data_IF_805553599512
#
_entry.id   IF_805553599512
#
_cell.length_a   1.000
_cell.length_b   1.000
_cell.length_c   1.000
_cell.angle_alpha   90.00
_cell.angle_beta   90.00
_cell.angle_gamma   90.00
#
_symmetry.space_group_name_H-M   'P 1'
#
loop_
_entity.id
_entity.type
_entity.pdbx_description
1 polymer ?
#
# COMPACT_ATOMS: atom_id res chain seq x y z
N UNK A 1 -36.83 -1.97 16.51
CA UNK A 1 -36.83 -1.02 15.15
C UNK A 1 -35.22 -0.66 15.25
N UNK A 2 -34.28 -0.99 14.85
CA UNK A 2 -32.91 -0.17 14.37
C UNK A 2 -32.45 -0.46 13.02
N UNK A 3 -33.27 0.57 11.97
CA UNK A 3 -32.41 1.01 10.98
C UNK A 3 -30.74 1.32 11.21
N UNK A 4 -30.29 0.41 11.35
CA UNK A 4 -28.95 0.63 11.08
C UNK A 4 -28.73 0.59 9.61
N UNK A 5 -28.44 1.40 9.13
CA UNK A 5 -28.38 1.88 7.60
C UNK A 5 -27.10 1.14 7.18
N UNK A 6 -27.35 -0.10 6.53
CA UNK A 6 -26.25 -1.05 5.81
C UNK A 6 -25.29 0.19 4.95
N UNK A 7 -24.38 0.12 5.41
CA UNK A 7 -23.52 0.81 4.40
C UNK A 7 -22.79 -0.23 3.12
N UNK A 8 -23.13 0.31 2.12
CA UNK A 8 -22.34 -0.28 1.07
C UNK A 8 -21.34 -0.48 0.95
N UNK A 9 -20.58 -1.42 0.48
CA UNK A 9 -19.19 -1.36 0.47
C UNK A 9 -18.57 -0.25 -0.49
N UNK A 10 -19.69 -0.09 -1.28
CA UNK A 10 -18.84 1.17 -2.53
C UNK A 10 -18.75 2.78 -2.06
N UNK A 11 -19.72 2.69 -0.99
CA UNK A 11 -19.50 3.75 -0.30
C UNK A 11 -17.98 3.89 0.46
N UNK A 12 -18.05 3.23 1.41
CA UNK A 12 -17.00 2.88 2.27
C UNK A 12 -15.69 3.11 1.21
N UNK A 13 -15.63 2.57 0.08
CA UNK A 13 -14.41 2.80 -0.72
C UNK A 13 -14.05 4.00 -1.43
N UNK A 14 -15.25 5.04 -1.49
CA UNK A 14 -14.96 6.02 -2.18
C UNK A 14 -14.67 6.97 -0.74
N UNK A 15 -15.02 6.66 0.27
CA UNK A 15 -14.83 7.43 1.70
C UNK A 15 -13.39 7.17 1.91
N UNK A 16 -12.64 6.48 1.69
CA UNK A 16 -11.14 6.06 2.07
C UNK A 16 -11.00 6.82 0.87
N UNK A 17 -10.73 6.70 -0.22
CA UNK A 17 -10.02 7.39 -1.37
C UNK A 17 -10.32 8.82 -1.00
N UNK A 18 -11.30 9.45 -0.71
CA UNK A 18 -11.58 11.05 -0.14
C UNK A 18 -10.98 11.22 0.70
N UNK A 19 -10.25 9.72 1.85
CA UNK A 19 -9.54 10.73 3.16
C UNK A 19 -8.82 10.58 2.45
N UNK A 20 -7.92 8.65 1.80
CA UNK A 20 -6.32 9.32 1.51
C UNK A 20 -6.08 10.34 1.08
N UNK A 21 -6.91 11.10 -0.27
CA UNK A 21 -6.67 12.92 -1.16
C UNK A 21 -6.77 13.52 0.24
N UNK A 22 -7.83 13.62 0.87
CA UNK A 22 -7.39 15.26 1.53
C UNK A 22 -6.44 15.03 2.90
N UNK A 23 -6.22 13.77 3.40
CA UNK A 23 -4.55 13.32 4.23
C UNK A 23 -3.36 14.11 3.20
N UNK A 24 -3.24 12.95 2.32
CA UNK A 24 -2.54 13.70 1.07
C UNK A 24 -2.19 15.16 0.73
N UNK A 25 -3.37 15.87 0.64
CA UNK A 25 -3.16 17.38 0.32
C UNK A 25 -2.79 18.06 1.83
N UNK A 26 -3.03 17.36 3.03
CA UNK A 26 -2.64 18.22 4.45
C UNK A 26 -1.50 17.83 5.01
N UNK A 27 -0.61 16.93 4.78
CA UNK A 27 0.47 16.47 4.99
C UNK A 27 1.37 17.35 5.25
N UNK A 28 1.48 18.41 3.83
CA UNK A 28 2.37 20.01 3.83
C UNK A 28 1.90 21.11 4.93
N UNK A 29 0.68 21.18 4.91
CA UNK A 29 -0.03 22.09 6.19
C UNK A 29 0.01 21.63 7.53
N UNK A 30 0.57 19.99 7.65
CA UNK A 30 0.59 19.48 9.09
C UNK A 30 1.75 20.08 9.16
N UNK A 31 2.44 19.75 8.54
CA UNK A 31 4.57 19.61 8.87
C UNK A 31 4.51 21.43 8.92
N UNK A 32 4.10 22.08 8.30
CA UNK A 32 4.10 23.68 8.49
C UNK A 32 3.60 23.99 10.04
N UNK A 33 2.37 23.49 10.06
CA UNK A 33 1.59 23.86 11.80
C UNK A 33 2.55 22.91 12.71
N UNK A 34 3.10 21.99 12.51
CA UNK A 34 4.07 20.97 13.99
C UNK A 34 5.61 21.80 13.84
N UNK A 35 5.83 23.15 12.62
CA UNK A 35 7.37 23.67 12.95
C UNK A 35 8.00 22.82 12.47
N UNK A 36 8.20 21.48 11.98
CA UNK A 36 8.79 20.42 11.74
C UNK A 36 10.54 21.00 10.51
N UNK A 37 10.51 22.03 10.10
CA UNK A 37 11.17 22.92 9.52
C UNK A 37 12.28 23.01 9.80
N UNK A 38 12.90 23.72 10.95
CA UNK A 38 13.52 24.22 11.89
C UNK A 38 14.83 22.83 12.24
N UNK A 39 15.14 22.67 11.40
CA UNK A 39 16.53 21.91 11.53
C UNK A 39 17.34 21.04 12.65
N UNK A 40 16.10 20.29 13.49
CA UNK A 40 16.13 19.12 14.39
C UNK A 40 15.28 18.46 13.92
N UNK A 41 15.77 17.00 14.23
CA UNK A 41 15.19 15.79 14.45
C UNK A 41 13.58 16.02 15.19
N UNK A 42 12.30 16.52 14.58
CA UNK A 42 11.09 16.76 15.47
C UNK A 42 10.77 15.72 16.32
N UNK A 43 11.32 16.32 17.59
CA UNK A 43 10.89 15.28 18.79
C UNK A 43 9.57 14.86 18.52
N UNK A 44 8.05 15.23 17.76
CA UNK A 44 7.08 14.50 17.51
C UNK A 44 6.89 13.81 16.32
N UNK A 45 7.81 13.34 15.13
CA UNK A 45 7.81 12.31 14.27
C UNK A 45 7.48 11.05 14.73
N UNK A 46 8.07 10.73 16.12
CA UNK A 46 7.62 9.19 16.86
C UNK A 46 6.38 9.21 17.41
N UNK A 47 5.85 10.50 17.74
CA UNK A 47 4.59 10.71 18.01
C UNK A 47 3.31 10.94 17.53
N UNK A 48 3.59 11.28 16.12
CA UNK A 48 3.25 11.37 15.09
C UNK A 48 2.78 9.42 14.47
N UNK A 49 4.04 8.86 14.38
CA UNK A 49 3.94 7.37 13.68
C UNK A 49 3.26 6.68 15.06
N UNK A 50 3.27 6.87 16.23
CA UNK A 50 2.67 6.13 17.41
C UNK A 50 0.53 6.61 16.89
N UNK A 51 0.58 7.90 16.81
CA UNK A 51 -0.79 7.97 16.36
C UNK A 51 -1.46 7.22 14.94
N UNK A 52 -0.62 7.41 13.95
CA UNK A 52 -1.00 6.55 12.63
C UNK A 52 -1.23 4.71 13.61
N UNK A 53 -0.73 4.26 13.90
CA UNK A 53 -0.44 2.94 14.20
C UNK A 53 -1.64 2.97 15.35
N UNK A 54 -2.07 3.82 16.34
CA UNK A 54 -3.32 3.63 17.26
C UNK A 54 -4.44 3.88 16.25
N UNK A 55 -4.58 4.53 15.55
CA UNK A 55 -5.68 5.22 14.08
C UNK A 55 -5.71 3.64 13.82
N UNK A 56 -5.12 3.25 13.04
CA UNK A 56 -5.04 1.88 12.35
C UNK A 56 -5.23 0.68 13.50
N UNK A 57 -5.01 0.76 14.40
CA UNK A 57 -5.74 -0.04 15.40
C UNK A 57 -6.94 -0.11 15.65
N UNK A 58 -7.29 1.19 15.54
CA UNK A 58 -8.92 1.52 16.07
C UNK A 58 -9.31 1.25 15.18
N UNK A 59 -9.49 1.65 14.26
CA UNK A 59 -10.13 1.26 12.94
C UNK A 59 -10.48 -0.59 12.49
N UNK A 60 -8.99 -1.21 12.76
CA UNK A 60 -8.98 -2.60 12.39
C UNK A 60 -9.99 -3.36 13.44
N UNK A 61 -9.59 -2.86 14.97
CA UNK A 61 -10.61 -3.09 16.31
C UNK A 61 -12.42 -3.08 15.76
N UNK A 62 -12.81 -1.91 15.64
CA UNK A 62 -14.06 -0.84 14.75
C UNK A 62 -14.57 -2.34 13.48
N UNK A 63 -13.69 -2.91 13.07
CA UNK A 63 -14.61 -3.04 12.09
C UNK A 63 -15.40 -4.44 11.72
N UNK A 64 -15.09 -5.42 12.88
CA UNK A 64 -15.56 -6.48 13.37
C UNK A 64 -17.02 -6.22 13.40
N UNK A 65 -17.19 -4.78 13.94
CA UNK A 65 -18.80 -4.52 14.69
C UNK A 65 -19.59 -4.12 13.73
N UNK A 66 -18.96 -3.53 12.59
CA UNK A 66 -19.68 -2.81 11.74
C UNK A 66 -20.28 -3.59 11.10
N UNK A 67 -22.06 -3.16 10.59
CA UNK A 67 -22.88 -4.62 9.86
C UNK A 67 -22.27 -4.16 8.34
N UNK A 68 -21.34 -4.86 8.23
CA UNK A 68 -21.35 -4.84 6.16
C UNK A 68 -22.04 -5.81 5.65
N UNK A 69 -23.07 -5.35 4.80
CA UNK A 69 -23.89 -6.56 4.36
C UNK A 69 -22.71 -7.37 3.26
N UNK A 70 -22.83 -8.66 3.55
CA UNK A 70 -21.87 -9.47 3.07
C UNK A 70 -23.19 -9.44 1.26
N UNK A 71 -22.90 -9.22 0.34
CA UNK A 71 -23.49 -9.24 -0.90
C UNK A 71 -23.77 -10.81 -0.94
N UNK A 72 -25.26 -11.41 -1.11
CA UNK A 72 -25.64 -12.87 -0.99
C UNK A 72 -24.69 -13.31 -2.41
N UNK A 73 -23.83 -12.38 -2.78
CA UNK A 73 -23.27 -13.22 -4.16
C UNK A 73 -21.99 -13.78 -3.30
N UNK A 74 -20.89 -13.87 -2.65
CA UNK A 74 -20.64 -14.13 -1.78
C UNK A 74 -20.29 -15.18 -1.23
N UNK A 75 -21.33 -15.73 -1.35
CA UNK A 75 -21.96 -17.73 -1.02
C UNK A 75 -21.41 -18.22 -2.01
N UNK A 76 -20.78 -18.14 -2.82
CA UNK A 76 -20.31 -19.40 -4.20
C UNK A 76 -19.04 -20.20 -3.24
N UNK A 77 -19.16 -21.11 -3.18
CA UNK A 77 -18.14 -22.33 -1.60
C UNK A 77 -16.75 -21.82 -2.27
N UNK A 78 -16.11 -21.40 -1.17
CA UNK A 78 -14.90 -21.36 -1.88
C UNK A 78 -14.02 -22.53 -1.95
N UNK A 79 -13.90 -23.14 -3.34
CA UNK A 79 -13.53 -24.59 -3.78
C UNK A 79 -12.27 -24.40 -2.77
N UNK A 80 -12.18 -25.86 -2.11
CA UNK A 80 -10.40 -25.82 -1.13
C UNK A 80 -10.24 -26.24 -2.06
N UNK A 81 -9.06 -24.98 -2.01
CA UNK A 81 -8.00 -25.06 -2.89
C UNK A 81 -6.83 -26.30 -2.56
N UNK A 82 -7.02 -27.47 -3.65
CA UNK A 82 -6.38 -28.65 -3.30
C UNK A 82 -4.83 -28.20 -3.76
N UNK A 83 -4.00 -28.05 -2.86
CA UNK A 83 -2.44 -27.68 -3.64
C UNK A 83 -2.03 -28.83 -3.91
N UNK A 84 -1.76 -29.15 -5.13
CA UNK A 84 -1.06 -30.55 -5.30
C UNK A 84 0.46 -30.18 -4.76
N UNK A 85 0.67 -31.55 -4.73
CA UNK A 85 2.48 -31.77 -3.96
C UNK A 85 3.12 -31.40 -5.13
N UNK A 86 2.80 -31.21 -6.66
CA UNK A 86 3.47 -30.88 -7.62
C UNK A 86 3.58 -29.28 -7.90
N UNK A 87 2.35 -28.41 -7.65
CA UNK A 87 2.21 -27.27 -7.30
C UNK A 87 3.05 -26.90 -6.02
N UNK A 88 3.18 -27.34 -4.79
CA UNK A 88 3.95 -26.68 -3.71
C UNK A 88 5.43 -27.15 -4.20
N UNK A 89 6.11 -28.05 -5.22
CA UNK A 89 7.47 -28.54 -5.57
C UNK A 89 7.85 -27.30 -6.45
N UNK A 90 6.83 -26.86 -7.88
CA UNK A 90 7.40 -25.82 -8.25
C UNK A 90 6.94 -24.52 -8.01
N UNK A 91 6.36 -24.17 -6.78
CA UNK A 91 6.54 -22.87 -6.33
C UNK A 91 7.34 -22.85 -5.50
N UNK A 92 8.40 -23.70 -4.38
CA UNK A 92 9.05 -23.50 -4.14
C UNK A 92 10.77 -23.47 -4.83
N UNK A 93 10.68 -24.23 -5.73
CA UNK A 93 11.79 -24.17 -7.02
C UNK A 93 11.56 -22.87 -7.61
N UNK A 94 10.53 -22.40 -7.84
CA UNK A 94 10.45 -20.69 -8.46
C UNK A 94 10.99 -19.70 -7.29
N UNK A 95 10.46 -20.20 -6.49
CA UNK A 95 10.76 -19.08 -5.22
C UNK A 95 12.55 -19.42 -5.15
N UNK A 96 13.14 -20.17 -5.54
CA UNK A 96 14.64 -20.55 -5.08
C UNK A 96 14.92 -20.06 -5.95
N UNK A 97 14.83 -20.31 -7.50
CA UNK A 97 15.25 -19.36 -8.45
C UNK A 97 15.35 -17.57 -8.36
N UNK A 98 14.28 -17.20 -7.73
CA UNK A 98 13.64 -16.13 -7.55
C UNK A 98 14.90 -15.14 -6.84
N UNK A 99 15.21 -16.10 -5.68
CA UNK A 99 16.00 -15.74 -4.43
C UNK A 99 17.99 -16.22 -4.63
N UNK A 100 18.16 -17.00 -5.78
CA UNK A 100 19.19 -16.39 -6.35
C UNK A 100 19.34 -15.45 -7.16
N UNK A 101 18.56 -15.43 -8.45
CA UNK A 101 18.44 -14.53 -8.84
C UNK A 101 18.81 -12.64 -8.01
N UNK A 102 17.48 -12.71 -7.01
CA UNK A 102 18.23 -11.38 -6.14
C UNK A 102 19.04 -11.12 -5.51
N UNK A 103 20.32 -12.47 -5.12
CA UNK A 103 21.67 -11.74 -4.53
C UNK A 103 22.52 -11.60 -6.07
N UNK A 104 22.09 -11.60 -7.03
CA UNK A 104 22.68 -11.27 -8.02
C UNK A 104 22.56 -9.88 -9.07
N UNK A 105 21.41 -9.74 -9.54
CA UNK A 105 20.92 -8.99 -10.02
C UNK A 105 19.68 -7.73 -9.65
N UNK A 106 20.08 -8.03 -8.30
CA UNK A 106 18.52 -7.44 -7.06
C UNK A 106 17.88 -6.47 -8.22
N UNK A 107 18.41 -5.12 -8.57
CA UNK A 107 16.93 -4.16 -9.04
C UNK A 107 16.75 -4.54 -10.29
N UNK A 108 17.40 -5.55 -10.99
CA UNK A 108 16.70 -5.76 -12.18
C UNK A 108 15.66 -7.07 -11.90
N UNK A 109 15.71 -7.34 -11.37
CA UNK A 109 14.95 -8.69 -10.92
C UNK A 109 13.45 -8.03 -9.97
N UNK A 110 13.67 -7.29 -8.93
CA UNK A 110 12.89 -6.42 -8.41
C UNK A 110 11.92 -5.46 -9.65
N UNK A 111 12.58 -4.89 -10.27
CA UNK A 111 11.79 -3.95 -11.67
C UNK A 111 10.60 -5.11 -12.36
N UNK A 112 11.20 -6.53 -12.78
CA UNK A 112 10.48 -7.42 -13.78
C UNK A 112 9.56 -8.14 -12.56
N UNK A 113 10.00 -7.71 -11.53
CA UNK A 113 8.60 -9.02 -10.30
C UNK A 113 7.81 -7.38 -9.81
N UNK A 114 8.01 -6.35 -9.98
CA UNK A 114 7.10 -5.11 -9.96
C UNK A 114 5.88 -5.08 -11.17
N UNK A 115 6.88 -5.05 -12.28
CA UNK A 115 6.07 -5.24 -13.97
C UNK A 115 5.21 -5.88 -13.71
N UNK A 116 5.40 -7.63 -13.46
CA UNK A 116 5.03 -8.77 -13.65
C UNK A 116 3.26 -8.62 -12.97
N UNK A 117 3.61 -7.88 -11.63
CA UNK A 117 2.36 -7.97 -10.51
C UNK A 117 2.03 -6.91 -10.88
N UNK A 118 1.79 -5.93 -11.26
CA UNK A 118 1.15 -5.15 -12.27
C UNK A 118 -0.02 -5.43 -13.62
N UNK A 119 0.62 -6.31 -14.04
CA UNK A 119 0.06 -6.77 -15.21
C UNK A 119 -0.72 -7.95 -14.99
N UNK A 120 -0.28 -8.63 -13.38
CA UNK A 120 -1.45 -9.69 -12.92
C UNK A 120 -2.61 -8.79 -12.73
N UNK A 121 -2.51 -7.82 -11.90
CA UNK A 121 -3.39 -7.22 -11.44
C UNK A 121 -4.36 -6.31 -12.15
N UNK A 122 -4.09 -5.62 -13.14
CA UNK A 122 -4.39 -4.81 -14.18
C UNK A 122 -5.07 -5.66 -15.15
N UNK A 123 -5.03 -7.17 -15.21
CA UNK A 123 -5.73 -8.45 -15.84
C UNK A 123 -6.93 -9.13 -15.01
N UNK A 124 -6.74 -8.84 -13.65
CA UNK A 124 -7.21 -9.52 -12.84
C UNK A 124 -8.91 -8.13 -13.01
N UNK A 125 -8.35 -6.78 -12.48
CA UNK A 125 -9.13 -5.85 -12.64
C UNK A 125 -10.28 -5.37 -14.07
N UNK A 126 -8.94 -5.74 -14.69
CA UNK A 126 -9.82 -6.26 -16.28
C UNK A 126 -11.10 -7.06 -16.36
N UNK A 127 -10.21 -8.17 -16.37
CA UNK A 127 -11.62 -9.58 -16.41
C UNK A 127 -12.54 -9.70 -15.93
N UNK A 128 -12.72 -9.17 -14.34
CA UNK A 128 -13.35 -9.28 -13.47
C UNK A 128 -14.08 -7.89 -12.99
N UNK A 129 -15.58 -7.54 -13.36
CA UNK A 129 -15.73 -6.29 -13.46
C UNK A 129 -15.92 -5.30 -11.62
N UNK A 130 -16.03 -7.23 -10.69
CA UNK A 130 -16.28 -6.41 -9.15
C UNK A 130 -15.15 -6.26 -8.92
N UNK A 131 -13.78 -6.95 -8.95
CA UNK A 131 -12.87 -6.57 -8.60
C UNK A 131 -11.93 -4.80 -9.09
N UNK A 132 -12.81 -4.17 -9.81
CA UNK A 132 -12.26 -3.12 -10.84
C UNK A 132 -12.06 -1.87 -9.00
N UNK A 133 -13.06 -1.67 -8.73
CA UNK A 133 -13.42 -0.56 -7.50
C UNK A 133 -12.52 -1.31 -6.64
N UNK A 134 -12.28 -2.06 -6.03
CA UNK A 134 -11.20 -2.39 -4.87
C UNK A 134 -9.86 -2.20 -5.35
N UNK A 135 -9.47 -2.58 -6.30
CA UNK A 135 -8.51 -2.73 -7.01
C UNK A 135 -7.71 -1.04 -7.52
N UNK A 136 -8.90 -0.64 -7.93
CA UNK A 136 -8.59 1.04 -8.02
C UNK A 136 -8.34 2.10 -6.78
N UNK A 137 -8.71 1.70 -5.56
CA UNK A 137 -9.31 1.54 -4.50
C UNK A 137 -7.54 1.75 -3.81
N UNK A 138 -7.55 0.54 -3.68
CA UNK A 138 -5.58 -0.02 -3.31
C UNK A 138 -4.65 1.12 -4.37
N UNK A 139 -4.84 1.76 -5.61
CA UNK A 139 -3.73 2.56 -5.95
C UNK A 139 -3.90 3.21 -5.85
N UNK A 140 -5.49 3.94 -5.13
CA UNK A 140 -5.81 5.19 -4.86
C UNK A 140 -5.06 5.45 -2.76
N UNK A 141 -5.00 4.36 -2.71
CA UNK A 141 -4.37 4.30 -1.07
C UNK A 141 -2.93 4.46 -1.07
N UNK A 142 -2.60 3.81 -2.15
CA UNK A 142 -1.05 3.90 -1.99
C UNK A 142 -0.62 5.24 -3.16
N UNK A 143 -1.12 6.00 -3.40
CA UNK A 143 -0.52 7.41 -4.55
C UNK A 143 -1.43 8.14 -3.96
N UNK A 144 -2.66 8.60 -4.09
CA UNK A 144 -3.13 10.01 -3.71
C UNK A 144 -2.39 10.12 -1.96
N UNK A 145 -1.56 9.80 -0.97
CA UNK A 145 -1.34 10.27 -0.35
C UNK A 145 0.14 11.00 -0.63
N UNK A 146 0.63 10.79 -1.83
CA UNK A 146 1.47 11.57 -2.50
C UNK A 146 1.43 12.96 -3.48
N UNK A 147 0.07 13.11 -2.93
CA UNK A 147 -0.66 14.06 -4.22
C UNK A 147 -0.27 15.66 -4.10
N UNK A 148 0.48 16.12 -2.78
CA UNK A 148 1.17 16.96 -2.68
C UNK A 148 2.32 17.35 -3.34
N UNK A 149 3.00 16.13 -4.48
CA UNK A 149 4.02 16.23 -4.93
C UNK A 149 3.71 17.30 -6.11
N UNK A 150 2.26 17.08 -6.75
CA UNK A 150 1.80 17.36 -7.91
C UNK A 150 2.49 19.18 -7.91
N UNK A 151 2.15 19.84 -6.96
CA UNK A 151 1.96 21.22 -6.14
C UNK A 151 3.64 21.42 -6.38
N UNK A 152 4.93 20.96 -6.05
CA UNK A 152 6.04 20.97 -6.19
C UNK A 152 6.87 20.87 -6.85
N UNK A 153 6.81 19.83 -8.23
CA UNK A 153 7.68 19.27 -8.95
C UNK A 153 7.20 19.93 -10.37
N UNK A 154 8.38 20.68 -11.38
CA UNK A 154 8.19 21.13 -12.60
C UNK A 154 7.30 20.18 -13.61
N UNK A 155 6.28 20.49 -14.09
CA UNK A 155 5.80 19.42 -14.95
C UNK A 155 6.66 18.99 -15.98
N UNK A 156 7.97 19.09 -16.22
CA UNK A 156 8.88 18.36 -17.54
C UNK A 156 9.33 16.97 -16.65
N UNK A 157 9.39 17.31 -15.19
CA UNK A 157 10.19 16.06 -14.23
C UNK A 157 8.91 15.41 -13.69
N UNK A 158 7.71 15.83 -13.70
CA UNK A 158 6.46 14.98 -13.37
C UNK A 158 6.25 13.91 -13.52
N UNK A 159 6.32 13.46 -14.90
CA UNK A 159 6.47 12.49 -16.14
C UNK A 159 7.52 11.69 -15.28
N UNK A 160 8.66 11.41 -15.39
CA UNK A 160 9.62 10.79 -15.14
C UNK A 160 9.74 10.47 -13.23
N UNK A 161 8.79 11.40 -12.53
CA UNK A 161 8.80 10.96 -11.31
C UNK A 161 7.36 10.08 -10.75
N UNK A 162 6.30 10.64 -11.93
CA UNK A 162 5.58 9.63 -12.04
C UNK A 162 5.71 7.99 -12.42
N UNK A 163 6.58 7.77 -13.17
CA UNK A 163 7.03 6.57 -13.19
C UNK A 163 7.71 5.46 -12.31
N UNK A 164 8.73 6.67 -11.80
CA UNK A 164 9.70 5.96 -10.94
C UNK A 164 8.94 5.61 -9.44
N UNK A 165 7.96 6.61 -8.99
CA UNK A 165 7.37 6.98 -7.28
C UNK A 165 6.74 5.86 -7.26
N UNK A 166 5.75 5.16 -8.59
CA UNK A 166 4.39 4.50 -7.94
C UNK A 166 5.82 2.45 -7.17
N UNK A 167 6.93 2.53 -7.69
CA UNK A 167 6.94 1.07 -6.99
C UNK A 167 7.71 1.04 -6.49
N UNK A 168 8.01 2.40 -5.71
CA UNK A 168 9.01 2.08 -4.41
C UNK A 168 8.47 2.95 -3.34
N UNK A 169 7.55 4.38 -3.73
CA UNK A 169 7.19 5.16 -2.19
C UNK A 169 6.72 4.37 -1.30
N UNK A 170 5.19 3.83 -1.25
CA UNK A 170 4.16 3.33 -0.30
C UNK A 170 5.38 2.72 0.55
N UNK A 171 6.17 1.82 0.19
CA UNK A 171 6.95 1.34 1.08
C UNK A 171 8.58 1.39 1.07
N UNK A 172 8.55 3.00 0.84
CA UNK A 172 9.86 3.29 1.35
C UNK A 172 10.47 3.11 2.47
N UNK A 173 9.36 3.59 3.70
CA UNK A 173 10.24 3.10 5.28
C UNK A 173 9.45 2.23 5.61
N UNK A 174 9.26 0.99 5.63
CA UNK A 174 9.09 -0.01 5.78
C UNK A 174 10.79 -0.76 5.15
N UNK A 175 10.79 -0.91 4.22
CA UNK A 175 12.13 -0.72 3.50
C UNK A 175 13.00 -0.18 4.16
N UNK A 176 13.23 1.12 4.79
CA UNK A 176 14.43 2.06 5.39
C UNK A 176 14.37 1.38 6.59
N UNK A 177 13.69 0.61 7.59
CA UNK A 177 13.47 0.22 8.69
C UNK A 177 14.14 -0.85 8.84
N UNK A 178 13.73 -1.85 7.53
CA UNK A 178 14.21 -3.42 7.17
C UNK A 178 15.91 -3.28 7.22
N UNK A 179 15.94 -2.09 6.22
CA UNK A 179 17.79 -1.85 5.49
C UNK A 179 18.78 -1.67 6.74
N UNK A 180 17.88 -0.52 7.81
CA UNK A 180 18.31 -0.47 8.94
C UNK A 180 18.88 -1.39 10.22
N UNK A 181 17.47 -2.25 10.27
CA UNK A 181 18.09 -3.62 10.68
C UNK A 181 19.15 -4.45 10.59
N UNK A 182 19.30 -4.46 8.88
CA UNK A 182 20.54 -5.38 8.36
C UNK A 182 21.48 -4.24 8.19
N UNK A 183 21.75 -3.06 8.66
CA UNK A 183 23.28 -2.54 8.64
C UNK A 183 23.01 -1.91 7.24
N UNK A 184 22.51 -1.73 6.65
CA UNK A 184 22.39 -1.37 4.80
C UNK A 184 21.82 0.23 4.83
N UNK A 185 22.55 0.43 4.15
CA UNK A 185 22.73 2.07 3.75
C UNK A 185 21.30 2.36 2.41
N UNK A 186 20.47 3.55 2.93
CA UNK A 186 19.17 3.86 2.05
C UNK A 186 19.19 4.02 0.69
N UNK A 187 20.48 4.23 0.45
CA UNK A 187 20.12 3.94 -1.46
C UNK A 187 20.37 2.65 -2.21
N UNK A 188 20.58 1.78 -1.19
CA UNK A 188 20.58 -0.08 -1.65
C UNK A 188 19.62 -0.24 -1.12
N UNK A 189 18.69 0.42 -0.13
CA UNK A 189 17.35 -0.49 0.20
C UNK A 189 16.31 -0.02 -0.80
N UNK A 190 16.26 0.43 -2.54
CA UNK A 190 15.72 1.11 -3.27
C UNK A 190 15.05 -0.42 -3.47
N UNK A 191 16.28 -0.78 -3.59
CA UNK A 191 15.39 -2.81 -4.36
C UNK A 191 14.05 -3.35 -3.59
N UNK A 192 14.74 -2.80 -2.19
CA UNK A 192 13.87 -3.37 -0.84
C UNK A 192 12.59 -2.95 -1.33
N UNK A 193 12.60 -1.74 -1.54
CA UNK A 193 10.89 -1.03 -1.30
C UNK A 193 10.42 -1.79 -2.66
N UNK A 194 11.27 -1.50 -3.52
CA UNK A 194 10.28 -2.00 -4.54
C UNK A 194 9.50 -3.49 -4.60
N UNK A 195 10.35 -4.40 -3.89
CA UNK A 195 9.69 -5.57 -3.23
C UNK A 195 8.97 -6.07 -2.53
N UNK A 196 8.90 -5.03 -1.62
CA UNK A 196 7.76 -4.59 -0.58
C UNK A 196 6.36 -3.73 -1.15
N UNK A 197 6.72 -3.28 -2.14
CA UNK A 197 5.42 -2.84 -2.71
C UNK A 197 4.40 -3.83 -3.86
N UNK A 198 6.04 -4.42 -4.53
CA UNK A 198 5.44 -5.95 -5.29
C UNK A 198 4.60 -6.88 -4.25
N UNK A 199 5.15 -6.85 -3.25
CA UNK A 199 3.92 -8.13 -2.01
C UNK A 199 3.26 -7.44 -1.96
N UNK A 200 2.80 -6.13 -1.41
CA UNK A 200 1.77 -5.64 -1.30
C UNK A 200 0.83 -5.58 -2.61
N UNK A 201 1.02 -5.45 -3.79
CA UNK A 201 0.40 -5.66 -4.78
C UNK A 201 -0.45 -6.53 -4.71
N UNK A 202 0.59 -7.87 -5.09
CA UNK A 202 0.36 -8.76 -4.84
C UNK A 202 -0.87 -9.47 -3.91
N UNK A 203 -0.07 -9.19 -2.44
CA UNK A 203 -0.85 -9.77 -1.34
C UNK A 203 -2.27 -8.96 -1.01
N UNK A 204 -2.55 -7.22 -1.90
CA UNK A 204 -4.03 -7.01 -1.81
C UNK A 204 -4.68 -7.65 -2.76
N UNK A 205 -4.18 -7.62 -4.06
CA UNK A 205 -4.68 -8.55 -5.23
C UNK A 205 -5.43 -9.72 -4.93
N UNK A 206 -4.97 -10.21 -3.76
CA UNK A 206 -5.10 -12.27 -3.15
C UNK A 206 -6.36 -11.49 -2.12
N UNK A 207 -5.48 -10.80 -1.53
CA UNK A 207 -7.00 -10.30 -0.04
C UNK A 207 -8.34 -9.75 -0.69
N UNK A 208 -8.33 -8.88 -1.86
CA UNK A 208 -9.48 -8.81 -2.64
C UNK A 208 -10.16 -9.59 -2.83
N UNK A 209 -9.78 -10.92 -3.58
CA UNK A 209 -10.65 -11.96 -3.45
C UNK A 209 -11.24 -12.79 -1.84
N UNK A 210 -10.76 -12.54 -1.00
CA UNK A 210 -10.71 -13.21 0.15
C UNK A 210 -12.13 -12.13 1.30
N UNK A 211 -12.81 -11.58 0.61
CA UNK A 211 -14.43 -10.57 0.55
C UNK A 211 -13.99 -9.15 1.45
N UNK A 212 -14.71 -8.29 1.19
CA UNK A 212 -15.05 -6.91 1.51
C UNK A 212 -14.07 -6.85 2.70
N UNK A 213 -14.54 -7.35 3.72
CA UNK A 213 -13.99 -7.02 5.82
C UNK A 213 -12.64 -6.82 5.48
N UNK A 214 -11.72 -8.30 5.14
CA UNK A 214 -10.12 -7.99 4.66
C UNK A 214 -9.83 -7.37 3.97
N UNK A 215 -10.49 -6.65 2.97
CA UNK A 215 -9.98 -5.75 1.61
C UNK A 215 -9.79 -4.54 2.85
N UNK A 216 -11.12 -3.84 3.24
CA UNK A 216 -10.66 -2.77 3.87
C UNK A 216 -9.75 -2.72 4.95
N UNK A 217 -9.67 -3.40 5.92
CA UNK A 217 -8.59 -3.76 6.93
C UNK A 217 -7.57 -3.88 6.18
N UNK A 218 -6.99 -4.37 5.60
CA UNK A 218 -6.00 -4.33 4.06
C UNK A 218 -5.73 -2.79 3.28
N UNK A 219 -6.83 -2.00 2.81
CA UNK A 219 -6.36 -0.54 2.10
C UNK A 219 -6.22 0.51 3.48
N UNK A 220 -6.62 -0.25 4.94
CA UNK A 220 -6.65 0.82 5.49
C UNK A 220 -5.25 0.95 5.76
N UNK A 221 -4.86 -0.44 6.12
CA UNK A 221 -3.25 -0.54 6.30
C UNK A 221 -2.16 0.05 5.00
N UNK A 222 -2.64 0.08 3.93
CA UNK A 222 -1.60 -0.12 3.02
C UNK A 222 -2.00 1.71 2.85
N UNK A 223 -3.23 2.32 3.66
CA UNK A 223 -3.13 3.98 3.67
C UNK A 223 -2.45 4.14 4.78
N UNK A 224 -2.21 3.81 5.51
CA UNK A 224 -1.26 4.31 6.73
C UNK A 224 -0.26 4.36 6.26
N UNK A 225 0.43 3.19 5.93
CA UNK A 225 1.67 2.82 5.17
C UNK A 225 2.49 4.09 3.97
N UNK A 226 1.58 4.25 3.38
CA UNK A 226 1.75 5.14 1.96
C UNK A 226 1.97 6.77 2.91
N UNK A 227 0.65 7.14 3.79
CA UNK A 227 0.76 8.28 4.47
C UNK A 227 1.75 8.17 5.18
N UNK A 228 2.32 7.42 6.17
CA UNK A 228 3.64 7.21 6.76
C UNK A 228 4.92 7.60 6.06
N UNK A 229 5.18 7.14 5.11
CA UNK A 229 6.27 7.05 3.97
C UNK A 229 6.25 8.01 3.04
N UNK A 230 4.89 9.00 3.05
CA UNK A 230 4.56 10.56 2.46
C UNK A 230 5.08 11.32 3.26
N UNK A 231 4.86 11.41 4.44
CA UNK A 231 5.30 12.26 5.69
C UNK A 231 7.32 11.96 5.56
N UNK A 232 7.54 10.99 5.89
CA UNK A 232 8.91 10.93 5.81
C UNK A 232 9.64 11.41 4.97
N UNK A 233 8.84 10.92 3.75
CA UNK A 233 9.80 11.40 2.57
C UNK A 233 9.82 13.29 2.22
N UNK A 234 8.58 13.67 2.79
CA UNK A 234 8.69 15.24 2.75
C UNK A 234 9.65 15.32 3.58
N UNK A 235 9.57 15.11 4.92
CA UNK A 235 11.01 15.22 5.89
C UNK A 235 12.33 15.03 5.47
N UNK A 236 12.26 14.30 4.41
CA UNK A 236 13.73 13.87 3.76
C UNK A 236 14.58 14.85 2.83
N UNK A 237 13.49 15.19 2.59
CA UNK A 237 13.29 16.09 1.28
C UNK A 237 13.57 17.55 1.92
N UNK A 238 13.24 18.07 3.20
CA UNK A 238 13.18 19.27 3.43
C UNK A 238 14.51 19.01 4.55
N UNK A 239 15.17 18.06 4.99
CA UNK A 239 16.45 18.24 5.27
C UNK A 239 17.46 18.31 4.80
#
# INVERSE_FOLDING_TARGET
>A
MRIAQRLTPTLLYWLLVCVAFGLGLAVPAILQWTGMQQSRTPPLVPATAIAFVIAGLAVCLSLPYLPIQQSELDAEPSRPIRFDLRTSLLMTMVAAIIIAALVKFTTVVSGVLFVSALIYTIRVAVRDSRFRLPIGVLFGCMYLPYAWLVGHMELGRLWIALLWMPSAMPTLLPAGFISHLLGQRMPEAFWLAILLTTTELLVGTWIIRLGPKCTITFLVFVLLTALFSSFAFRCAVLA
#
